data_IF_942915949896
#
_entry.id   IF_942915949896
#
_cell.length_a   1.000
_cell.length_b   1.000
_cell.length_c   1.000
_cell.angle_alpha   90.00
_cell.angle_beta   90.00
_cell.angle_gamma   90.00
#
_symmetry.space_group_name_H-M   'P 1'
#
loop_
_entity.id
_entity.type
_entity.pdbx_description
1 polymer ?
#
# COMPACT_ATOMS: atom_id res chain seq x y z
N UNK A 1 -49.56 -36.75 55.42
CA UNK A 1 -48.22 -37.65 54.97
C UNK A 1 -47.82 -37.69 53.37
N UNK A 2 -46.89 -37.38 52.66
CA UNK A 2 -45.92 -36.97 53.26
C UNK A 2 -45.51 -35.60 52.69
N UNK A 3 -44.42 -34.62 53.11
CA UNK A 3 -43.87 -33.44 53.23
C UNK A 3 -42.95 -33.72 51.53
N UNK A 4 -42.79 -32.73 50.66
CA UNK A 4 -41.37 -32.31 50.13
C UNK A 4 -40.87 -31.48 50.47
N UNK A 5 -39.95 -31.76 50.96
CA UNK A 5 -38.16 -30.67 50.90
C UNK A 5 -37.80 -30.41 49.64
N UNK A 6 -37.96 -28.72 49.27
CA UNK A 6 -37.56 -28.57 47.92
C UNK A 6 -36.01 -27.84 48.87
N UNK A 7 -34.81 -28.34 48.46
CA UNK A 7 -33.56 -28.05 48.92
C UNK A 7 -33.30 -27.23 47.48
N UNK A 8 -33.35 -25.76 47.88
CA UNK A 8 -32.59 -24.81 46.98
C UNK A 8 -31.18 -24.69 46.88
N UNK A 9 -30.78 -25.01 45.67
CA UNK A 9 -28.99 -25.14 45.49
C UNK A 9 -28.61 -23.96 44.92
N UNK A 10 -28.38 -22.65 45.36
CA UNK A 10 -28.18 -21.67 44.88
C UNK A 10 -26.49 -22.16 44.15
N UNK A 11 -27.09 -21.51 42.81
CA UNK A 11 -25.70 -21.65 42.10
C UNK A 11 -25.48 -20.12 42.09
N UNK A 12 -24.07 -20.10 42.33
CA UNK A 12 -22.56 -19.07 42.60
C UNK A 12 -22.94 -18.79 40.75
N UNK A 13 -23.25 -17.77 39.99
CA UNK A 13 -22.92 -17.80 39.02
C UNK A 13 -21.83 -16.69 39.68
N UNK A 14 -20.17 -16.64 39.15
CA UNK A 14 -19.45 -15.40 39.24
C UNK A 14 -19.33 -14.85 38.04
N UNK A 15 -19.88 -13.47 38.23
CA UNK A 15 -19.58 -12.61 37.56
C UNK A 15 -18.46 -12.17 37.16
N UNK A 16 -17.78 -12.56 35.84
CA UNK A 16 -16.10 -12.09 35.32
C UNK A 16 -16.92 -10.55 35.05
N UNK A 17 -16.54 -10.02 36.44
CA UNK A 17 -16.67 -7.95 35.84
C UNK A 17 -15.02 -8.00 35.46
N UNK A 18 -14.76 -7.76 33.69
CA UNK A 18 -14.09 -7.39 32.85
C UNK A 18 -13.27 -6.36 33.68
N UNK A 19 -12.65 -5.84 34.22
CA UNK A 19 -12.22 -4.92 34.55
C UNK A 19 -11.24 -4.04 33.40
N UNK A 20 -11.99 -2.40 33.53
CA UNK A 20 -11.27 -1.74 32.33
C UNK A 20 -9.70 -2.25 32.66
N UNK A 21 -9.02 -1.86 31.14
CA UNK A 21 -7.53 -1.86 31.20
C UNK A 21 -6.94 -0.67 32.26
N UNK A 22 -5.75 -1.10 32.59
CA UNK A 22 -5.24 0.04 33.00
C UNK A 22 -4.73 1.67 31.69
N UNK A 23 -4.93 2.72 32.10
CA UNK A 23 -4.66 3.72 31.28
C UNK A 23 -3.64 3.91 30.27
N UNK A 24 -2.38 3.35 30.67
CA UNK A 24 -1.36 3.00 30.29
C UNK A 24 -1.42 1.88 28.97
N UNK A 25 -1.83 0.90 29.40
CA UNK A 25 -2.41 -0.34 28.43
C UNK A 25 -3.97 0.33 27.11
N UNK A 26 -5.00 0.80 27.14
CA UNK A 26 -5.90 1.61 26.58
C UNK A 26 -4.71 2.64 25.99
N UNK A 27 -3.99 3.77 26.64
CA UNK A 27 -2.65 4.95 25.42
C UNK A 27 -2.30 3.67 24.51
N UNK A 28 -1.64 2.67 25.21
CA UNK A 28 -0.65 1.55 24.36
C UNK A 28 -1.43 0.97 23.07
N UNK A 29 -2.42 0.28 23.47
CA UNK A 29 -3.36 0.19 22.52
C UNK A 29 -3.88 0.88 21.30
N UNK A 30 -3.88 1.98 21.95
CA UNK A 30 -4.52 3.68 20.94
C UNK A 30 -3.79 3.61 20.07
N UNK A 31 -2.36 3.63 20.38
CA UNK A 31 -1.30 4.45 20.06
C UNK A 31 -0.95 2.86 18.69
N UNK A 32 -1.25 1.88 19.03
CA UNK A 32 -1.59 0.46 18.48
C UNK A 32 -2.33 0.59 16.86
N UNK A 33 -3.63 1.07 17.13
CA UNK A 33 -4.21 1.22 16.11
C UNK A 33 -4.37 2.22 15.60
N UNK A 34 -4.03 3.22 15.72
CA UNK A 34 -3.46 4.56 14.90
C UNK A 34 -2.53 3.98 13.82
N UNK A 35 -1.44 3.72 14.58
CA UNK A 35 -0.60 3.31 13.36
C UNK A 35 -0.19 2.10 12.59
N UNK A 36 -1.59 1.00 12.96
CA UNK A 36 -2.17 0.47 11.91
C UNK A 36 -3.16 0.99 10.95
N UNK A 37 -3.42 2.18 11.24
CA UNK A 37 -4.42 3.07 10.63
C UNK A 37 -3.70 4.22 9.47
N UNK A 38 -2.39 4.09 10.24
CA UNK A 38 -1.25 5.08 9.23
C UNK A 38 -0.63 4.05 7.89
N UNK A 39 -0.74 2.65 8.45
CA UNK A 39 -0.35 1.93 7.47
C UNK A 39 -1.20 1.45 6.44
N UNK A 40 -2.27 1.48 6.48
CA UNK A 40 -3.35 0.97 5.99
C UNK A 40 -3.76 2.20 4.90
N UNK A 41 -3.31 3.47 5.32
CA UNK A 41 -3.80 4.31 4.46
C UNK A 41 -2.42 4.47 3.60
N UNK A 42 -1.33 4.31 3.90
CA UNK A 42 -0.20 4.65 2.61
C UNK A 42 0.03 3.15 2.20
N UNK A 43 -0.52 2.12 2.35
CA UNK A 43 -0.88 0.94 1.46
C UNK A 43 -2.18 -0.02 1.40
N UNK A 44 -2.95 1.14 0.41
CA UNK A 44 -4.22 0.94 0.02
C UNK A 44 -4.52 -0.77 -0.51
N UNK A 45 -3.62 -1.30 -1.05
CA UNK A 45 -3.19 -2.95 -1.69
C UNK A 45 -3.80 -4.07 -0.44
N UNK A 46 -2.34 -3.71 0.11
CA UNK A 46 -2.45 -4.45 1.79
C UNK A 46 -3.35 -4.27 2.13
N UNK A 47 -4.36 -3.37 2.74
CA UNK A 47 -5.35 -2.63 3.67
C UNK A 47 -6.89 -3.41 2.75
N UNK A 48 -6.67 -3.53 1.47
CA UNK A 48 -8.01 -4.37 0.68
C UNK A 48 -7.94 -5.84 0.85
N UNK A 49 -7.08 -6.44 0.86
CA UNK A 49 -6.29 -7.45 1.29
C UNK A 49 -6.82 -8.14 2.96
N UNK A 50 -6.42 -7.32 3.63
CA UNK A 50 -7.18 -7.46 5.10
C UNK A 50 -8.61 -7.25 4.99
N UNK A 51 -9.56 -7.00 3.81
CA UNK A 51 -10.80 -6.52 3.90
C UNK A 51 -11.00 -4.94 4.24
N UNK A 52 -10.53 -4.41 4.15
CA UNK A 52 -10.64 -2.24 3.89
C UNK A 52 -11.58 -2.43 2.80
N UNK A 53 -12.45 -2.16 2.72
CA UNK A 53 -13.28 -2.08 1.40
C UNK A 53 -13.10 -0.84 0.76
N UNK A 54 -13.03 -0.07 1.54
CA UNK A 54 -12.71 1.20 0.92
C UNK A 54 -10.97 1.70 0.43
N UNK A 55 -10.29 0.91 0.69
CA UNK A 55 -9.21 1.12 -0.19
C UNK A 55 -8.71 0.09 -0.82
N UNK A 56 -10.23 -1.11 -1.30
CA UNK A 56 -10.51 -1.50 -2.96
C UNK A 56 -10.32 -0.77 -3.86
N UNK A 57 -10.68 0.77 -3.78
CA UNK A 57 -11.07 2.10 -4.44
C UNK A 57 -9.68 2.59 -4.83
N UNK A 58 -8.69 2.68 -4.02
CA UNK A 58 -7.85 3.73 -4.35
C UNK A 58 -6.19 3.18 -4.29
N UNK A 59 -5.25 3.51 -5.54
CA UNK A 59 -4.33 3.32 -5.47
C UNK A 59 -3.05 4.15 -4.62
N UNK A 60 -1.84 3.68 -4.05
CA UNK A 60 -1.04 4.42 -2.83
C UNK A 60 -1.07 5.87 -3.60
N UNK A 61 -0.85 6.43 -2.62
CA UNK A 61 -0.69 7.80 -2.63
C UNK A 61 0.61 8.36 -2.61
N UNK A 62 1.19 8.55 -4.22
CA UNK A 62 2.92 8.96 -4.39
C UNK A 62 2.87 10.70 -4.43
N UNK A 63 2.28 11.30 -4.58
CA UNK A 63 2.05 12.83 -4.84
C UNK A 63 3.10 13.55 -4.12
N UNK A 64 3.70 14.34 -4.87
CA UNK A 64 4.46 15.40 -4.00
C UNK A 64 3.75 15.68 -2.71
N UNK A 65 4.59 15.50 -1.55
CA UNK A 65 3.95 16.10 -0.11
C UNK A 65 3.40 14.53 0.80
N UNK A 66 2.77 13.72 0.21
CA UNK A 66 2.46 12.54 0.99
C UNK A 66 3.42 11.95 1.98
N UNK A 67 4.63 12.02 1.36
CA UNK A 67 5.98 11.59 2.26
C UNK A 67 5.72 12.54 3.57
N UNK A 68 5.39 13.85 3.04
CA UNK A 68 5.86 15.17 4.62
C UNK A 68 4.57 14.41 5.81
N UNK A 69 3.06 14.40 5.18
CA UNK A 69 2.17 13.80 5.62
C UNK A 69 2.63 13.01 6.67
N UNK A 70 2.91 11.90 6.26
CA UNK A 70 3.18 10.76 6.71
C UNK A 70 4.08 10.84 7.34
N UNK A 71 5.11 11.50 7.48
CA UNK A 71 6.02 12.04 8.66
C UNK A 71 5.72 12.48 9.74
N UNK A 72 4.17 13.50 9.21
CA UNK A 72 3.62 14.37 10.31
C UNK A 72 3.41 13.33 11.55
N UNK A 73 2.51 12.55 11.00
CA UNK A 73 1.25 11.41 11.45
C UNK A 73 2.62 10.74 12.24
N UNK A 74 3.45 9.98 12.03
CA UNK A 74 4.32 9.12 12.27
C UNK A 74 5.10 9.94 13.50
N UNK A 75 5.62 11.12 13.72
CA UNK A 75 6.31 11.92 14.30
C UNK A 75 5.58 12.29 15.76
N UNK A 76 3.98 12.62 15.35
CA UNK A 76 2.96 12.80 16.09
C UNK A 76 2.65 11.97 17.11
N UNK A 77 2.64 10.27 16.57
CA UNK A 77 2.58 9.63 17.05
C UNK A 77 3.46 8.71 17.75
N UNK A 78 4.88 8.97 17.41
CA UNK A 78 5.82 8.67 18.40
C UNK A 78 5.91 9.68 19.61
N UNK A 79 5.46 10.54 19.34
CA UNK A 79 5.23 11.47 20.62
C UNK A 79 4.17 11.66 21.38
N UNK A 80 3.08 10.71 21.16
CA UNK A 80 1.74 10.04 22.17
C UNK A 80 2.40 8.89 22.85
N UNK A 81 3.41 7.82 21.72
CA UNK A 81 4.24 6.86 22.77
C UNK A 81 4.55 7.32 23.27
N UNK A 82 5.27 8.18 23.47
CA UNK A 82 6.85 8.77 24.52
C UNK A 82 6.02 9.00 25.86
N UNK A 83 4.29 9.59 25.90
CA UNK A 83 4.21 9.65 26.97
C UNK A 83 3.47 8.48 28.51
N UNK A 84 3.69 7.39 27.77
CA UNK A 84 3.09 5.91 28.32
C UNK A 84 4.17 5.97 29.13
N UNK A 85 3.63 5.70 30.46
CA UNK A 85 5.04 5.19 31.99
C UNK A 85 5.13 3.88 31.38
N UNK A 86 6.13 3.78 30.69
CA UNK A 86 6.33 1.57 30.31
C UNK A 86 6.02 1.25 31.85
N UNK A 87 6.38 1.88 33.10
CA UNK A 87 6.50 1.08 34.39
C UNK A 87 4.51 0.56 35.06
N UNK A 88 3.96 1.38 34.05
CA UNK A 88 2.40 1.01 34.20
C UNK A 88 1.89 -0.28 33.22
N UNK A 89 2.92 -0.92 32.36
CA UNK A 89 2.55 -2.00 31.39
C UNK A 89 3.12 -3.39 31.80
N UNK A 90 2.03 -4.05 31.41
CA UNK A 90 2.37 -5.78 31.36
C UNK A 90 3.64 -6.17 30.78
N UNK A 91 4.25 -7.22 30.73
CA UNK A 91 5.44 -7.47 30.27
C UNK A 91 5.50 -7.82 28.80
N UNK A 92 4.47 -8.12 28.38
CA UNK A 92 4.08 -8.37 27.25
C UNK A 92 3.55 -6.45 26.32
N UNK A 93 2.76 -5.96 26.78
CA UNK A 93 2.60 -5.00 26.32
C UNK A 93 3.96 -3.91 26.60
N UNK A 94 5.12 -3.98 27.53
CA UNK A 94 6.11 -3.52 27.66
C UNK A 94 7.41 -3.79 26.14
N UNK A 95 7.13 -5.42 25.50
CA UNK A 95 7.87 -5.69 24.48
C UNK A 95 6.77 -4.77 23.60
N UNK A 96 5.24 -5.00 23.13
CA UNK A 96 4.86 -4.25 22.21
C UNK A 96 5.15 -2.88 21.99
N UNK A 97 5.51 -2.07 23.16
CA UNK A 97 5.58 -0.55 23.30
C UNK A 97 7.23 -0.23 22.40
N UNK A 98 8.01 -1.52 22.77
CA UNK A 98 9.48 -1.27 22.26
C UNK A 98 9.70 -1.64 21.10
N UNK A 99 8.88 -2.34 20.60
CA UNK A 99 8.73 -2.76 18.93
C UNK A 99 8.16 -1.64 18.44
N UNK A 100 6.80 -1.28 18.84
CA UNK A 100 6.11 -0.11 17.96
C UNK A 100 7.32 1.06 18.19
N UNK A 101 8.01 1.31 19.26
CA UNK A 101 8.76 2.80 19.42
C UNK A 101 9.71 2.59 18.02
N UNK A 102 10.59 0.93 17.88
CA UNK A 102 11.47 1.25 17.38
C UNK A 102 11.16 0.71 15.52
N UNK A 103 10.02 0.32 15.39
CA UNK A 103 9.34 0.47 14.11
C UNK A 103 8.46 2.43 13.94
N UNK A 104 7.94 2.90 14.93
CA UNK A 104 7.89 4.00 14.21
C UNK A 104 9.26 4.99 14.23
N UNK A 105 10.30 4.85 14.37
CA UNK A 105 11.37 5.43 14.04
C UNK A 105 12.04 5.16 13.24
N UNK A 106 12.26 3.75 13.05
CA UNK A 106 12.40 3.32 11.44
C UNK A 106 11.90 3.96 10.31
N UNK A 107 10.45 3.58 10.16
CA UNK A 107 9.33 4.30 9.02
C UNK A 107 10.02 5.97 9.20
N UNK A 108 10.00 6.54 10.22
CA UNK A 108 10.27 8.04 9.71
C UNK A 108 11.48 8.28 9.40
N UNK A 109 12.61 7.63 9.93
CA UNK A 109 14.11 7.56 8.88
C UNK A 109 14.12 6.71 7.85
N UNK A 110 13.14 5.65 7.17
CA UNK A 110 12.88 5.75 6.13
C UNK A 110 12.31 7.06 4.96
N UNK A 111 11.70 7.61 5.36
CA UNK A 111 11.11 8.97 4.39
C UNK A 111 12.01 9.96 3.95
N UNK A 112 13.55 10.09 5.26
CA UNK A 112 14.68 10.60 4.76
C UNK A 112 15.11 10.43 3.75
N UNK A 113 14.97 9.02 3.44
CA UNK A 113 15.71 8.58 1.66
C UNK A 113 14.82 9.26 0.75
N UNK A 114 13.54 9.67 0.47
CA UNK A 114 12.54 9.77 -0.60
C UNK A 114 12.91 8.66 -1.66
N UNK A 115 12.50 7.45 -1.24
CA UNK A 115 12.40 5.99 -2.21
C UNK A 115 11.24 6.09 -3.03
N UNK A 116 10.23 7.46 -3.42
CA UNK A 116 9.39 7.31 -4.17
C UNK A 116 10.11 8.10 -5.63
N UNK A 117 11.15 8.35 -5.17
CA UNK A 117 12.38 9.27 -6.74
C UNK A 117 12.60 7.76 -7.38
N UNK A 118 12.18 6.41 -7.37
CA UNK A 118 12.62 5.27 -7.78
C UNK A 118 11.43 4.61 -7.66
N UNK A 119 10.48 4.46 -8.83
CA UNK A 119 9.13 4.07 -8.84
C UNK A 119 8.89 3.05 -9.40
N UNK A 120 10.18 2.25 -9.89
CA UNK A 120 10.46 0.49 -10.56
C UNK A 120 11.91 0.42 -10.30
N UNK A 121 12.19 -1.15 -10.46
CA UNK A 121 13.39 -1.87 -10.21
C UNK A 121 13.45 -2.67 -11.24
N UNK A 122 14.30 -4.05 -11.05
CA UNK A 122 14.48 -4.93 -12.39
C UNK A 122 13.30 -6.18 -12.57
N UNK A 123 12.29 -6.12 -11.49
CA UNK A 123 11.15 -7.16 -11.36
C UNK A 123 9.70 -6.46 -11.40
N UNK A 124 9.40 -5.39 -10.44
CA UNK A 124 8.41 -4.83 -10.18
C UNK A 124 8.45 -2.93 -10.71
N UNK A 125 7.37 -2.32 -10.11
CA UNK A 125 6.84 -0.99 -10.22
C UNK A 125 5.43 -0.85 -10.32
N UNK A 126 5.01 0.65 -10.41
CA UNK A 126 4.26 1.26 -10.25
C UNK A 126 3.36 1.04 -11.85
N UNK A 127 4.31 0.49 -12.95
CA UNK A 127 3.54 -0.05 -13.77
C UNK A 127 2.89 -1.69 -14.36
N UNK A 128 3.49 -2.55 -13.41
CA UNK A 128 3.41 -3.68 -13.16
C UNK A 128 2.19 -3.80 -12.09
N UNK A 129 2.33 -3.00 -10.96
CA UNK A 129 1.57 -3.35 -9.88
C UNK A 129 -0.07 -3.40 -10.67
N UNK A 130 -0.03 -2.47 -11.49
CA UNK A 130 -1.80 -2.48 -11.84
C UNK A 130 -2.41 -3.93 -12.30
N UNK A 131 -1.59 -4.52 -12.81
CA UNK A 131 -1.73 -5.97 -13.88
C UNK A 131 -1.73 -6.78 -12.65
N UNK A 132 -0.94 -6.96 -11.52
CA UNK A 132 -0.77 -7.82 -10.54
C UNK A 132 -2.46 -7.53 -10.14
N UNK A 133 -2.52 -6.45 -9.27
CA UNK A 133 -3.95 -6.27 -8.29
C UNK A 133 -4.97 -6.94 -9.74
N UNK A 134 -4.80 -6.32 -10.76
CA UNK A 134 -5.69 -6.98 -11.33
C UNK A 134 -6.30 -8.46 -11.51
N UNK A 135 -4.95 -9.33 -11.91
CA UNK A 135 -5.22 -10.72 -11.38
C UNK A 135 -5.32 -11.70 -10.25
N UNK A 136 -5.06 -10.54 -9.37
CA UNK A 136 -5.51 -11.07 -7.91
C UNK A 136 -7.35 -10.92 -7.55
N UNK A 137 -7.84 -9.70 -8.30
CA UNK A 137 -8.77 -9.22 -7.68
C UNK A 137 -10.15 -10.43 -8.43
N UNK A 138 -11.31 -10.36 -7.42
CA UNK A 138 -12.21 -11.09 -7.80
C UNK A 138 -13.65 -10.01 -7.45
N UNK A 139 -14.62 -10.35 -8.43
CA UNK A 139 -15.55 -9.39 -8.27
C UNK A 139 -16.81 -9.94 -8.05
N UNK A 140 -17.25 -10.33 -6.90
CA UNK A 140 -18.66 -10.91 -6.35
C UNK A 140 -20.11 -9.91 -6.18
N UNK A 141 -19.53 -8.51 -5.76
CA UNK A 141 -20.74 -7.80 -5.58
C UNK A 141 -20.44 -6.67 -6.79
N UNK A 142 -21.83 -5.96 -6.76
CA UNK A 142 -22.14 -4.27 -7.60
C UNK A 142 -20.64 -3.55 -6.62
N UNK A 143 -20.01 -3.47 -5.59
CA UNK A 143 -19.19 -2.64 -4.85
C UNK A 143 -17.90 -3.02 -5.14
N UNK A 144 -17.63 -4.18 -5.34
CA UNK A 144 -16.50 -4.90 -5.85
C UNK A 144 -16.03 -4.44 -7.36
N UNK A 145 -16.91 -4.45 -8.23
CA UNK A 145 -16.56 -4.05 -9.66
C UNK A 145 -16.99 -2.41 -9.54
N UNK A 146 -17.30 -1.38 -8.96
CA UNK A 146 -17.46 -0.08 -8.67
C UNK A 146 -16.22 0.20 -8.23
N UNK A 147 -15.27 -0.87 -7.03
CA UNK A 147 -14.00 -0.39 -6.55
C UNK A 147 -13.11 -0.43 -7.80
N UNK A 148 -13.23 -2.23 -8.61
CA UNK A 148 -12.29 -2.02 -9.43
C UNK A 148 -12.69 -0.80 -10.57
N UNK A 149 -13.46 -0.37 -11.03
CA UNK A 149 -13.73 0.82 -11.77
C UNK A 149 -13.18 1.86 -11.58
N UNK A 150 -13.34 2.30 -9.92
CA UNK A 150 -12.94 3.30 -9.22
C UNK A 150 -11.04 4.01 -9.48
N UNK A 151 -10.15 2.35 -9.25
CA UNK A 151 -9.15 2.32 -9.48
C UNK A 151 -8.77 2.29 -11.01
N UNK A 152 -10.06 1.83 -12.07
CA UNK A 152 -9.36 1.92 -13.17
C UNK A 152 -9.15 3.72 -14.38
N UNK A 153 -10.12 3.95 -13.28
CA UNK A 153 -10.32 5.55 -13.60
C UNK A 153 -9.30 6.34 -13.01
N UNK A 154 -8.51 6.18 -11.82
CA UNK A 154 -7.27 6.83 -11.05
C UNK A 154 -6.02 6.25 -11.07
N UNK A 155 -6.15 5.38 -12.39
CA UNK A 155 -5.05 4.39 -12.57
C UNK A 155 -3.77 5.77 -13.77
N UNK A 156 -4.67 6.56 -14.50
CA UNK A 156 -4.35 7.02 -15.32
C UNK A 156 -3.11 8.19 -14.34
N UNK A 157 -4.15 9.08 -13.59
CA UNK A 157 -3.23 10.07 -12.34
C UNK A 157 -2.36 9.49 -11.72
N UNK A 158 -2.60 8.05 -11.31
CA UNK A 158 -1.69 7.22 -10.59
C UNK A 158 0.06 6.90 -11.34
N UNK A 159 0.11 7.20 -12.87
CA UNK A 159 0.86 7.04 -13.94
C UNK A 159 2.10 8.59 -13.60
N UNK A 160 0.79 9.73 -13.72
CA UNK A 160 1.40 11.18 -13.74
C UNK A 160 2.00 11.28 -12.48
N UNK A 161 1.36 10.71 -11.28
CA UNK A 161 2.45 11.17 -10.16
C UNK A 161 4.13 10.19 -10.12
N UNK A 162 3.96 8.91 -10.35
CA UNK A 162 5.20 8.45 -10.35
C UNK A 162 6.02 8.89 -11.17
N UNK A 163 5.75 9.25 -12.56
CA UNK A 163 6.54 10.29 -13.62
C UNK A 163 6.87 11.18 -12.73
N UNK A 164 6.04 12.23 -12.30
CA UNK A 164 6.55 13.19 -11.00
C UNK A 164 7.76 13.18 -10.70
N UNK A 165 7.79 11.87 -9.84
CA UNK A 165 8.73 11.21 -9.13
C UNK A 165 9.75 11.14 -9.51
N UNK A 166 9.72 10.16 -10.38
CA UNK A 166 10.62 9.63 -11.55
C UNK A 166 11.77 10.93 -12.15
N UNK A 167 10.87 12.13 -12.39
CA UNK A 167 11.69 13.44 -13.27
C UNK A 167 12.16 13.87 -11.64
N UNK A 168 11.58 14.06 -10.49
CA UNK A 168 12.47 13.82 -9.60
C UNK A 168 13.83 13.47 -8.96
N UNK A 169 13.55 11.88 -9.35
CA UNK A 169 15.01 11.37 -9.07
C UNK A 169 15.67 11.32 -10.33
N UNK A 170 15.42 12.03 -11.55
CA UNK A 170 16.63 12.84 -12.65
C UNK A 170 17.21 13.99 -11.76
N UNK A 171 16.08 14.63 -11.94
CA UNK A 171 16.70 15.70 -10.64
C UNK A 171 18.02 15.80 -9.80
N UNK A 172 17.75 14.76 -8.98
CA UNK A 172 18.83 14.31 -7.58
C UNK A 172 19.52 13.40 -7.99
N UNK A 173 19.47 12.94 -9.36
CA UNK A 173 20.31 12.25 -10.06
C UNK A 173 20.97 10.78 -8.57
N UNK A 174 19.22 10.28 -8.65
CA UNK A 174 18.31 8.87 -7.98
C UNK A 174 17.63 8.49 -9.17
N UNK A 175 18.29 7.83 -10.15
CA UNK A 175 17.93 6.61 -11.67
C UNK A 175 18.35 5.58 -11.34
N UNK A 176 17.58 4.60 -11.84
CA UNK A 176 17.84 3.36 -12.11
C UNK A 176 19.19 3.03 -12.79
N UNK A 177 19.93 2.03 -12.90
CA UNK A 177 20.56 1.66 -13.65
C UNK A 177 19.97 1.49 -15.08
N UNK A 178 21.08 1.42 -16.55
CA UNK A 178 20.79 1.55 -17.41
C UNK A 178 20.02 0.33 -17.68
N UNK A 179 20.14 -1.08 -17.40
CA UNK A 179 20.43 -2.61 -17.33
C UNK A 179 18.79 -2.72 -17.06
N UNK A 180 18.16 -2.21 -16.03
CA UNK A 180 17.28 -1.82 -15.60
C UNK A 180 16.00 -0.94 -16.13
N UNK A 181 16.60 -0.05 -16.67
CA UNK A 181 15.38 0.68 -17.56
C UNK A 181 15.41 0.06 -18.89
N UNK A 182 16.31 -0.70 -19.22
CA UNK A 182 16.28 -1.34 -20.57
C UNK A 182 15.00 -2.52 -20.44
N UNK A 183 14.84 -3.32 -19.37
CA UNK A 183 14.51 -4.07 -18.95
C UNK A 183 12.98 -3.54 -18.65
N UNK A 184 12.32 -2.80 -17.86
CA UNK A 184 11.17 -2.02 -17.77
C UNK A 184 10.94 -1.73 -19.09
N UNK A 185 11.44 -0.70 -19.91
CA UNK A 185 10.80 -0.22 -21.29
C UNK A 185 10.78 -1.31 -21.81
N UNK A 186 10.67 -2.34 -22.10
CA UNK A 186 10.84 -4.03 -22.89
C UNK A 186 8.99 -4.16 -22.27
N UNK A 187 9.23 -4.40 -21.20
CA UNK A 187 7.69 -4.32 -20.55
C UNK A 187 6.63 -3.25 -20.83
N UNK A 188 6.78 -2.20 -20.65
CA UNK A 188 6.05 -0.75 -20.94
C UNK A 188 5.77 -0.89 -22.44
N UNK A 189 6.60 -0.85 -23.50
CA UNK A 189 6.44 -1.36 -25.07
C UNK A 189 5.30 -2.58 -24.86
N UNK A 190 5.86 -3.66 -24.50
CA UNK A 190 4.72 -4.51 -24.51
C UNK A 190 3.00 -4.22 -24.13
N UNK A 191 3.38 -3.76 -22.33
CA UNK A 191 1.95 -3.44 -22.24
C UNK A 191 1.18 -2.00 -23.37
N UNK A 192 1.81 -1.55 -23.38
CA UNK A 192 1.21 -0.17 -24.53
C UNK A 192 0.73 -0.79 -25.63
N UNK A 193 1.80 -1.44 -26.06
CA UNK A 193 1.23 -2.24 -27.93
C UNK A 193 0.26 -3.34 -27.66
N UNK A 194 -0.14 -3.86 -26.32
CA UNK A 194 -1.33 -5.03 -26.30
C UNK A 194 -2.99 -3.89 -26.40
N UNK A 195 -3.70 -4.66 -27.45
CA UNK A 195 -5.09 -4.29 -27.73
C UNK A 195 -5.49 -3.86 -25.97
N UNK A 196 -6.54 -3.00 -26.15
CA UNK A 196 -6.71 -2.55 -25.28
C UNK A 196 -8.11 -3.77 -24.80
N UNK A 197 -9.07 -4.92 -25.14
CA UNK A 197 -9.49 -6.05 -24.90
C UNK A 197 -8.90 -7.19 -24.44
N UNK A 198 -7.45 -7.27 -24.55
CA UNK A 198 -5.92 -8.04 -24.19
C UNK A 198 -5.58 -7.49 -23.09
N UNK A 199 -6.18 -6.68 -21.93
CA UNK A 199 -5.56 -5.79 -21.61
C UNK A 199 -5.68 -7.11 -19.85
N UNK A 200 -4.80 -7.09 -19.06
CA UNK A 200 -4.83 -7.62 -18.13
C UNK A 200 -5.89 -7.30 -16.66
N UNK A 201 -5.91 -5.49 -17.22
CA UNK A 201 -6.69 -4.97 -16.40
C UNK A 201 -8.41 -4.83 -16.52
N UNK A 202 -8.47 -6.22 -17.25
CA UNK A 202 -9.86 -6.60 -17.43
C UNK A 202 -10.25 -7.86 -17.04
N UNK A 203 -8.81 -8.18 -16.70
CA UNK A 203 -9.23 -10.07 -15.89
C UNK A 203 -10.40 -10.12 -14.51
N UNK A 204 -10.73 -8.95 -14.18
CA UNK A 204 -11.74 -9.06 -12.94
C UNK A 204 -13.06 -9.20 -13.52
N UNK A 205 -12.90 -9.08 -14.94
CA UNK A 205 -14.01 -8.83 -15.93
C UNK A 205 -14.34 -10.24 -16.37
N UNK A 206 -13.86 -11.28 -16.00
CA UNK A 206 -13.52 -12.17 -16.92
C UNK A 206 -14.73 -13.35 -16.69
N UNK A 207 -15.53 -13.32 -15.74
CA UNK A 207 -16.54 -14.15 -14.86
C UNK A 207 -17.34 -13.04 -14.38
N UNK A 208 -18.95 -12.99 -14.84
CA UNK A 208 -19.58 -13.14 -14.38
C UNK A 208 -19.65 -13.28 -12.82
N UNK A 209 -20.16 -12.95 -12.01
CA UNK A 209 -20.74 -13.43 -10.78
C UNK A 209 -22.30 -13.92 -10.89
N UNK A 210 -22.75 -15.00 -10.33
CA UNK A 210 -24.00 -15.12 -10.30
C UNK A 210 -25.12 -14.09 -9.72
N UNK A 211 -24.28 -13.54 -8.43
CA UNK A 211 -25.36 -12.06 -7.69
C UNK A 211 -25.32 -10.97 -8.64
N UNK A 212 -24.83 -10.70 -9.71
CA UNK A 212 -24.73 -9.86 -10.38
C UNK A 212 -26.19 -9.67 -12.18
N UNK A 213 -26.86 -8.87 -12.22
CA UNK A 213 -27.33 -8.95 -13.56
C UNK A 213 -26.82 -8.85 -14.58
N UNK A 214 -27.10 -9.48 -15.84
CA UNK A 214 -26.39 -9.64 -16.96
C UNK A 214 -25.94 -7.88 -17.61
N UNK A 215 -26.90 -7.43 -17.80
CA UNK A 215 -27.20 -6.24 -18.00
C UNK A 215 -26.23 -5.06 -16.85
N UNK A 216 -26.10 -5.12 -15.65
CA UNK A 216 -25.15 -4.28 -15.10
C UNK A 216 -23.44 -4.70 -15.75
N UNK A 217 -23.43 -6.37 -15.08
CA UNK A 217 -22.33 -7.00 -15.89
C UNK A 217 -21.73 -6.20 -17.05
N UNK A 218 -22.39 -5.98 -18.46
CA UNK A 218 -22.34 -5.77 -19.72
C UNK A 218 -21.77 -4.08 -19.39
N UNK A 219 -22.78 -3.47 -18.87
CA UNK A 219 -22.30 -2.33 -18.76
C UNK A 219 -20.77 -1.91 -18.19
N UNK A 220 -20.53 -2.58 -16.46
CA UNK A 220 -19.33 -2.58 -15.89
C UNK A 220 -17.96 -2.80 -16.62
N UNK A 221 -18.12 -4.01 -17.70
CA UNK A 221 -16.99 -4.40 -18.68
C UNK A 221 -16.92 -3.57 -20.06
N UNK A 222 -18.03 -2.77 -20.31
CA UNK A 222 -17.71 -1.92 -21.64
C UNK A 222 -17.01 -0.32 -20.58
N UNK A 223 -17.52 0.24 -19.62
CA UNK A 223 -17.18 1.10 -18.84
C UNK A 223 -15.14 0.64 -18.48
N UNK A 224 -15.50 -0.45 -18.10
CA UNK A 224 -13.57 -0.91 -18.23
C UNK A 224 -12.69 -0.86 -19.22
N UNK A 225 -13.71 -1.51 -20.34
CA UNK A 225 -12.69 -1.43 -21.67
C UNK A 225 -12.59 -0.10 -21.97
N UNK A 226 -13.36 1.18 -22.06
CA UNK A 226 -13.46 2.00 -22.80
C UNK A 226 -12.35 2.71 -21.48
N UNK A 227 -12.38 2.79 -20.16
CA UNK A 227 -11.12 3.30 -19.37
C UNK A 227 -9.84 2.80 -20.16
N UNK A 228 -9.14 1.86 -20.39
CA UNK A 228 -8.40 0.83 -20.86
C UNK A 228 -8.08 1.79 -21.88
N UNK A 229 -8.91 1.73 -22.99
CA UNK A 229 -8.99 2.49 -23.86
C UNK A 229 -8.55 3.64 -23.87
N UNK A 230 -9.26 4.69 -23.56
CA UNK A 230 -9.09 6.06 -23.35
C UNK A 230 -8.36 7.02 -22.68
N UNK A 231 -7.98 5.97 -21.14
CA UNK A 231 -7.07 6.62 -20.77
C UNK A 231 -5.93 5.80 -20.09
N UNK A 232 -6.05 4.64 -19.82
CA UNK A 232 -4.73 3.94 -19.49
C UNK A 232 -3.80 3.76 -20.79
N UNK A 233 -4.24 3.42 -21.99
CA UNK A 233 -3.28 3.62 -23.04
C UNK A 233 -2.28 4.30 -23.19
N UNK A 234 -3.00 5.38 -23.00
CA UNK A 234 -2.58 6.49 -23.62
C UNK A 234 -1.40 7.34 -22.22
N UNK A 235 -1.61 6.54 -20.82
CA UNK A 235 -0.62 7.24 -20.06
C UNK A 235 0.19 5.62 -20.14
N UNK A 236 0.14 5.00 -20.35
CA UNK A 236 1.33 4.17 -20.97
C UNK A 236 1.90 3.87 -21.81
N UNK A 237 1.58 4.64 -23.29
CA UNK A 237 2.23 5.26 -24.03
C UNK A 237 3.31 6.33 -23.75
N UNK A 238 2.58 7.31 -22.84
CA UNK A 238 3.07 8.50 -22.03
C UNK A 238 4.49 7.91 -21.54
N UNK A 239 4.18 7.12 -20.84
CA UNK A 239 5.61 6.43 -19.78
C UNK A 239 6.24 5.26 -20.79
N UNK A 240 6.37 5.13 -21.34
CA UNK A 240 7.26 4.32 -22.71
C UNK A 240 7.90 5.72 -23.19
N UNK A 241 7.26 6.47 -23.79
CA UNK A 241 7.70 7.97 -24.29
C UNK A 241 8.96 8.77 -23.66
N UNK A 242 8.55 8.50 -22.44
CA UNK A 242 8.92 9.23 -20.95
C UNK A 242 10.53 8.60 -20.59
N UNK A 243 10.49 7.01 -20.70
CA UNK A 243 11.49 6.16 -20.35
C UNK A 243 12.51 6.54 -21.67
N UNK A 244 12.41 6.45 -22.76
CA UNK A 244 13.01 6.39 -24.35
C UNK A 244 13.57 8.15 -24.08
N UNK A 245 12.71 9.28 -24.08
CA UNK A 245 13.31 10.19 -23.96
C UNK A 245 14.02 11.19 -22.48
N UNK A 246 13.30 10.91 -21.64
CA UNK A 246 13.93 11.58 -20.63
C UNK A 246 14.72 10.47 -19.38
N UNK A 247 13.76 9.28 -18.92
CA UNK A 247 14.72 8.76 -18.26
C UNK A 247 16.06 7.95 -18.62
N UNK A 248 16.11 7.06 -19.66
CA UNK A 248 16.65 6.44 -20.47
C UNK A 248 17.87 7.04 -20.57
N UNK A 249 18.08 8.31 -20.99
CA UNK A 249 19.30 9.14 -21.41
C UNK A 249 19.86 9.47 -19.62
N UNK A 250 19.27 9.72 -18.74
CA UNK A 250 19.47 9.81 -17.79
C UNK A 250 19.85 8.79 -16.30
N UNK A 251 19.57 7.46 -17.23
CA UNK A 251 19.67 6.34 -16.40
C UNK A 251 21.39 6.16 -16.05
N UNK A 252 22.03 6.08 -14.56
CA UNK A 252 22.74 5.87 -14.22
C UNK A 252 23.71 4.58 -14.71
N UNK A 253 25.01 4.95 -15.43
CA UNK A 253 25.77 3.56 -15.92
C UNK A 253 26.21 2.65 -14.96
N UNK A 254 26.30 3.34 -13.50
CA UNK A 254 26.75 2.28 -12.41
C UNK A 254 25.60 1.45 -11.73
N UNK A 255 26.15 -0.62 -11.31
CA UNK A 255 24.91 -0.74 -10.53
C UNK A 255 24.55 -0.36 -9.48
N UNK A 256 26.10 -0.17 -8.37
CA UNK A 256 25.52 -0.28 -7.26
C UNK A 256 25.09 0.89 -6.37
N UNK A 257 24.17 1.24 -6.10
CA UNK A 257 23.35 2.17 -5.40
C UNK A 257 23.98 3.43 -4.56
N UNK A 258 25.61 2.41 -3.94
CA UNK A 258 26.67 3.42 -3.49
C UNK A 258 27.43 4.51 -4.01
N UNK A 259 26.89 4.65 -5.83
CA UNK A 259 27.75 5.28 -6.48
C UNK A 259 26.47 6.60 -6.42
N UNK A 260 25.25 7.03 -6.16
CA UNK A 260 24.61 7.95 -6.07
C UNK A 260 24.93 8.85 -4.85
N UNK A 261 24.38 10.23 -4.91
CA UNK A 261 24.52 11.12 -3.59
C UNK A 261 23.61 10.83 -2.62
N UNK A 262 24.45 10.15 -1.44
CA UNK A 262 24.24 9.50 -0.03
C UNK A 262 23.69 8.45 -0.62
N UNK A 263 24.09 7.57 -1.26
CA UNK A 263 23.93 6.07 -1.69
C UNK A 263 24.56 4.98 -0.64
N UNK A 264 25.74 5.12 0.12
CA UNK A 264 26.00 4.57 1.01
C UNK A 264 25.09 4.44 2.45
N UNK A 265 24.73 5.62 2.66
CA UNK A 265 23.89 5.76 3.79
C UNK A 265 22.44 4.78 3.69
N UNK A 266 22.04 5.20 2.03
CA UNK A 266 20.58 4.44 1.70
C UNK A 266 20.78 3.22 1.62
N UNK A 267 22.40 2.52 1.21
CA UNK A 267 22.52 0.96 1.16
C UNK A 267 22.03 0.72 2.29
N UNK A 268 22.94 1.12 3.51
CA UNK A 268 22.86 0.58 4.84
C UNK A 268 21.86 0.25 5.43
N UNK A 269 20.73 1.72 5.22
CA UNK A 269 19.22 1.53 5.28
C UNK A 269 18.70 0.48 4.90
N UNK A 270 18.70 -0.12 3.84
CA UNK A 270 18.08 -0.79 2.64
C UNK A 270 18.26 -2.10 2.82
N UNK A 271 19.92 -2.40 3.51
CA UNK A 271 20.71 -3.65 4.13
C UNK A 271 19.37 -4.12 5.57
N UNK A 272 19.46 -3.25 6.53
CA UNK A 272 18.90 -3.44 7.47
C UNK A 272 17.32 -3.51 7.09
N UNK A 273 16.74 -2.49 6.37
CA UNK A 273 15.21 -2.88 5.94
C UNK A 273 15.17 -4.42 5.69
N UNK A 274 15.72 -5.02 5.03
CA UNK A 274 15.77 -6.06 4.45
C UNK A 274 16.24 -7.25 5.08
N UNK A 275 16.94 -6.97 5.61
CA UNK A 275 17.90 -8.26 6.50
C UNK A 275 17.97 -8.34 7.85
N UNK A 276 17.10 -7.13 8.21
CA UNK A 276 16.89 -6.72 9.69
C UNK A 276 18.30 -6.83 10.82
N UNK A 277 19.78 -6.66 10.06
CA UNK A 277 20.25 -6.48 10.62
C UNK A 277 21.00 -5.46 11.30
#
# INVERSE_FOLDING_TARGET
MPRRLLLAFSLLVSFVTSAADPPAEQALSSVIAEYERILKQVDPISAGQEGDRDALRRWPDVRPGAARENRMRLEALAGELAKIDTRELAAGSSLSYALLARQIAFDIERLDFDLDRVAFNNDSGFHTLADYVARTTTLSSREDAEAWLARLEALSDYYDQNLANLRRGIRTKLTQPKIVVDRVLDVARRQAATPPDGSALLAPFARRPPALPEADWSRYRSRALALVRERIRPAQRAFVRFLEQEYGPAARPELGLRTVPGGEQMYRFLARAETTT
#
